data_IF_366079207672
#
_entry.id   IF_366079207672
#
_cell.length_a   1.000
_cell.length_b   1.000
_cell.length_c   1.000
_cell.angle_alpha   90.00
_cell.angle_beta   90.00
_cell.angle_gamma   90.00
#
_symmetry.space_group_name_H-M   'P 1'
#
loop_
_entity.id
_entity.type
_entity.pdbx_description
1 polymer ?
#
# COMPACT_ATOMS: atom_id res chain seq x y z
N UNK A 1 -62.10 24.99 5.96
CA UNK A 1 -61.78 25.67 4.50
C UNK A 1 -60.82 26.03 4.39
N UNK A 2 -59.72 25.03 3.88
CA UNK A 2 -58.73 26.03 3.23
C UNK A 2 -57.47 25.04 2.53
N UNK A 3 -57.48 25.39 1.52
CA UNK A 3 -57.28 24.63 0.53
C UNK A 3 -55.88 24.31 0.25
N UNK A 4 -54.71 23.12 0.24
CA UNK A 4 -53.89 23.39 0.02
C UNK A 4 -53.30 23.51 -1.46
N UNK A 5 -52.18 24.31 -1.89
CA UNK A 5 -51.65 24.14 -3.02
C UNK A 5 -50.31 23.80 -3.37
N UNK A 6 -50.29 22.31 -4.46
CA UNK A 6 -49.57 21.97 -4.37
C UNK A 6 -48.69 22.40 -5.69
N UNK A 7 -47.39 22.93 -5.65
CA UNK A 7 -46.69 23.23 -6.59
C UNK A 7 -46.19 22.08 -7.63
N UNK A 8 -46.86 22.31 -8.65
CA UNK A 8 -46.29 21.43 -10.28
C UNK A 8 -44.94 22.00 -10.47
N UNK A 9 -43.82 21.38 -10.67
CA UNK A 9 -42.72 21.70 -11.37
C UNK A 9 -42.95 21.26 -12.79
N UNK A 10 -42.84 22.31 -13.76
CA UNK A 10 -42.93 21.83 -15.44
C UNK A 10 -41.14 21.30 -15.27
N UNK A 11 -40.98 20.44 -16.16
CA UNK A 11 -39.87 20.23 -16.70
C UNK A 11 -39.67 20.32 -17.87
N UNK A 12 -39.27 21.16 -18.51
CA UNK A 12 -39.55 20.95 -19.93
C UNK A 12 -38.19 19.79 -20.53
N UNK A 13 -38.65 19.48 -21.23
CA UNK A 13 -37.40 17.90 -22.03
C UNK A 13 -37.85 18.95 -23.28
N UNK A 14 -36.49 19.55 -23.95
CA UNK A 14 -35.84 19.73 -24.83
C UNK A 14 -35.68 18.15 -25.46
N UNK A 15 -35.96 17.86 -26.80
CA UNK A 15 -36.27 16.63 -27.34
C UNK A 15 -35.43 17.18 -28.74
N UNK A 16 -33.64 17.28 -28.58
CA UNK A 16 -32.96 17.50 -29.87
C UNK A 16 -32.59 15.81 -30.57
N UNK A 17 -33.29 16.29 -31.52
CA UNK A 17 -32.77 14.70 -32.97
C UNK A 17 -31.50 15.57 -33.53
N UNK A 18 -30.62 14.35 -33.03
CA UNK A 18 -29.24 14.40 -33.79
C UNK A 18 -29.80 13.26 -35.02
N UNK A 19 -29.69 14.13 -36.08
CA UNK A 19 -29.67 13.09 -37.27
C UNK A 19 -28.07 11.90 -37.45
N UNK A 20 -28.63 11.13 -37.26
CA UNK A 20 -27.74 10.04 -37.92
C UNK A 20 -27.20 9.87 -38.97
N UNK A 21 -26.12 10.56 -39.85
CA UNK A 21 -25.73 10.04 -40.42
C UNK A 21 -24.31 8.85 -40.52
N UNK A 22 -24.80 7.47 -41.15
CA UNK A 22 -24.34 5.92 -40.74
C UNK A 22 -23.46 6.60 -42.24
N UNK A 23 -21.86 7.04 -41.56
CA UNK A 23 -20.60 6.89 -42.08
C UNK A 23 -19.92 5.82 -41.16
N UNK A 24 -19.54 4.82 -41.63
CA UNK A 24 -18.87 3.46 -40.93
C UNK A 24 -17.24 4.54 -41.11
N UNK A 25 -16.62 5.26 -40.21
CA UNK A 25 -15.19 5.86 -40.06
C UNK A 25 -15.02 5.25 -38.83
N UNK A 26 -13.80 4.44 -38.71
CA UNK A 26 -13.12 4.05 -37.09
C UNK A 26 -13.04 5.17 -36.60
N UNK A 27 -13.76 5.42 -34.91
CA UNK A 27 -13.25 6.58 -34.49
C UNK A 27 -11.89 6.28 -33.42
N UNK A 28 -11.23 6.84 -34.18
CA UNK A 28 -10.23 6.71 -33.68
C UNK A 28 -10.10 7.93 -32.02
N UNK A 29 -10.30 7.41 -31.07
CA UNK A 29 -10.16 8.08 -30.08
C UNK A 29 -8.85 8.27 -29.31
N UNK A 30 -8.17 9.43 -29.31
CA UNK A 30 -6.69 9.87 -28.39
C UNK A 30 -6.84 9.64 -27.03
N UNK A 31 -5.98 9.01 -25.87
CA UNK A 31 -6.46 8.66 -24.45
C UNK A 31 -5.38 8.87 -23.85
N UNK A 32 -5.10 9.95 -23.29
CA UNK A 32 -4.03 10.84 -22.44
C UNK A 32 -3.84 10.19 -21.01
N UNK A 33 -2.39 9.75 -20.66
CA UNK A 33 -2.45 9.67 -19.15
C UNK A 33 -1.56 10.02 -18.32
N UNK A 34 -1.06 9.90 -17.19
CA UNK A 34 0.57 10.29 -17.03
C UNK A 34 1.52 8.80 -16.30
N UNK A 35 2.58 9.38 -16.50
CA UNK A 35 3.41 8.42 -16.92
C UNK A 35 5.25 9.15 -16.48
N UNK A 36 6.04 7.83 -16.06
CA UNK A 36 7.28 8.72 -15.57
C UNK A 36 7.87 8.38 -16.89
N UNK A 37 7.55 7.73 -17.82
CA UNK A 37 8.06 7.71 -19.41
C UNK A 37 6.73 7.26 -20.50
N UNK A 38 6.79 7.99 -21.54
CA UNK A 38 5.75 7.20 -22.10
C UNK A 38 6.51 6.54 -23.35
N UNK A 39 5.73 5.60 -23.90
CA UNK A 39 6.33 4.65 -25.00
C UNK A 39 5.21 4.48 -26.21
N UNK A 40 6.79 4.41 -27.05
CA UNK A 40 6.55 4.89 -28.99
C UNK A 40 6.07 3.73 -29.37
N UNK A 41 6.10 2.39 -28.91
CA UNK A 41 5.03 1.09 -29.60
C UNK A 41 4.30 0.67 -28.53
N UNK A 42 3.06 0.15 -29.02
CA UNK A 42 1.72 -0.01 -28.31
C UNK A 42 1.11 -1.06 -29.30
N UNK A 43 0.44 -2.27 -28.12
CA UNK A 43 -0.49 -3.41 -28.79
C UNK A 43 -1.93 -3.33 -27.60
N UNK A 44 -2.46 -4.08 -28.11
CA UNK A 44 -3.57 -4.65 -27.24
C UNK A 44 -3.75 -5.89 -27.25
N UNK A 45 -4.07 -6.91 -26.12
CA UNK A 45 -4.09 -8.26 -25.42
C UNK A 45 -5.02 -9.22 -26.77
N UNK A 46 -5.78 -8.06 -26.83
CA UNK A 46 -6.14 -8.82 -28.39
C UNK A 46 -5.18 -9.16 -29.28
N UNK A 47 -4.43 -8.73 -29.41
CA UNK A 47 -3.40 -8.87 -30.99
C UNK A 47 -2.81 -10.18 -30.59
N UNK A 48 -2.85 -10.51 -29.42
CA UNK A 48 -1.87 -11.72 -29.13
C UNK A 48 -3.14 -12.87 -28.47
N UNK A 49 -4.31 -12.85 -29.24
CA UNK A 49 -4.83 -13.55 -29.06
C UNK A 49 -6.16 -13.87 -27.73
N UNK A 50 -5.84 -12.58 -27.21
CA UNK A 50 -6.73 -12.57 -26.01
C UNK A 50 -8.18 -12.29 -26.18
N UNK A 51 -8.87 -13.17 -25.09
CA UNK A 51 -10.15 -12.58 -25.21
C UNK A 51 -11.04 -12.43 -23.80
N UNK A 52 -11.76 -11.63 -24.06
CA UNK A 52 -11.89 -10.40 -22.83
C UNK A 52 -13.70 -11.35 -21.85
N UNK A 53 -13.75 -12.54 -22.16
CA UNK A 53 -15.20 -12.98 -21.73
C UNK A 53 -15.45 -13.11 -20.24
N UNK A 54 -14.42 -13.47 -19.62
CA UNK A 54 -14.16 -13.29 -18.17
C UNK A 54 -14.44 -15.25 -17.73
N UNK A 55 -13.69 -15.86 -18.59
CA UNK A 55 -13.82 -17.37 -18.72
C UNK A 55 -12.36 -18.19 -19.29
N UNK A 56 -12.00 -17.50 -20.29
CA UNK A 56 -11.25 -17.79 -21.36
C UNK A 56 -9.37 -17.73 -20.85
N UNK A 57 -9.29 -18.46 -20.25
CA UNK A 57 -7.78 -17.95 -19.57
C UNK A 57 -6.58 -17.54 -20.60
N UNK A 58 -6.63 -16.24 -20.27
CA UNK A 58 -5.33 -15.37 -21.15
C UNK A 58 -3.82 -15.59 -20.75
N UNK A 59 -3.52 -16.38 -20.11
CA UNK A 59 -1.98 -16.59 -19.62
C UNK A 59 -1.25 -16.33 -20.60
N UNK A 60 -1.28 -17.29 -21.89
CA UNK A 60 -0.65 -17.41 -23.08
C UNK A 60 -0.49 -15.77 -23.90
N UNK A 61 -1.69 -15.28 -23.39
CA UNK A 61 -1.37 -14.44 -24.29
C UNK A 61 -1.37 -13.35 -23.82
N UNK A 62 -1.45 -13.40 -22.53
CA UNK A 62 -0.22 -12.09 -21.88
C UNK A 62 1.23 -12.27 -21.51
N UNK A 63 1.97 -13.72 -21.69
CA UNK A 63 3.35 -14.19 -21.73
C UNK A 63 3.57 -14.06 -23.27
N UNK A 64 2.87 -14.36 -24.25
CA UNK A 64 2.91 -13.93 -26.06
C UNK A 64 3.12 -11.81 -26.00
N UNK A 65 2.48 -11.56 -25.48
CA UNK A 65 2.57 -9.88 -25.36
C UNK A 65 3.56 -9.54 -24.69
N UNK A 66 3.94 -9.57 -23.11
CA UNK A 66 5.36 -9.81 -22.94
C UNK A 66 6.18 -9.75 -24.11
N UNK A 67 5.96 -11.18 -24.26
CA UNK A 67 7.68 -11.75 -24.82
C UNK A 67 8.11 -10.43 -26.25
N UNK A 68 6.55 -10.27 -27.35
CA UNK A 68 7.31 -9.71 -28.47
C UNK A 68 7.45 -8.59 -28.11
N UNK A 69 6.63 -7.73 -26.98
CA UNK A 69 6.57 -6.46 -26.44
C UNK A 69 8.24 -6.04 -26.07
N UNK A 70 8.81 -7.30 -25.85
CA UNK A 70 10.17 -6.56 -24.46
C UNK A 70 11.26 -6.28 -25.90
N UNK A 71 11.41 -6.96 -27.25
CA UNK A 71 12.01 -6.37 -28.25
C UNK A 71 11.91 -5.02 -28.40
N UNK A 72 11.13 -4.40 -27.85
CA UNK A 72 11.51 -2.82 -28.00
C UNK A 72 11.78 -2.17 -26.98
N UNK A 73 12.39 -2.44 -26.03
CA UNK A 73 13.29 -2.45 -24.73
C UNK A 73 14.06 -1.00 -25.04
N UNK A 74 15.14 -1.29 -26.00
CA UNK A 74 16.10 -0.77 -26.90
C UNK A 74 15.59 0.84 -27.37
N UNK A 75 13.93 0.74 -28.10
CA UNK A 75 13.93 2.16 -28.07
C UNK A 75 12.50 2.57 -27.15
N UNK A 76 12.91 2.85 -25.79
CA UNK A 76 12.30 3.73 -24.68
C UNK A 76 10.91 2.32 -24.46
N UNK A 77 10.65 0.95 -25.03
CA UNK A 77 9.69 0.23 -24.28
C UNK A 77 8.48 0.25 -25.34
N UNK A 78 7.51 -0.41 -24.88
CA UNK A 78 6.45 -0.76 -25.11
C UNK A 78 5.23 -0.80 -23.93
N UNK A 79 3.92 -0.60 -24.91
CA UNK A 79 2.70 -0.61 -23.89
C UNK A 79 1.63 -1.87 -24.22
N UNK A 80 1.23 -2.73 -23.20
CA UNK A 80 0.41 -3.46 -23.49
C UNK A 80 -0.92 -2.87 -22.78
N UNK A 81 -2.08 -2.95 -24.02
CA UNK A 81 -3.44 -2.44 -23.69
C UNK A 81 -4.01 -3.77 -23.04
N UNK A 82 -4.94 -3.44 -22.02
CA UNK A 82 -5.82 -4.63 -21.70
C UNK A 82 -7.43 -3.27 -21.63
N UNK A 83 -7.87 -3.74 -22.72
CA UNK A 83 -9.29 -2.92 -23.33
C UNK A 83 -10.51 -3.31 -22.47
N UNK A 84 -11.74 -2.70 -22.69
CA UNK A 84 -12.74 -2.79 -21.96
C UNK A 84 -13.08 -4.56 -22.09
N UNK A 85 -13.53 -5.31 -20.77
CA UNK A 85 -14.03 -6.30 -21.13
C UNK A 85 -13.15 -7.02 -20.18
N UNK A 86 -13.40 -8.70 -19.53
CA UNK A 86 -13.10 -9.53 -18.46
C UNK A 86 -12.38 -10.39 -18.49
N UNK A 87 -10.90 -10.46 -18.31
CA UNK A 87 -9.02 -10.56 -18.59
C UNK A 87 -9.55 -12.18 -17.96
N UNK A 88 -9.55 -13.51 -17.69
CA UNK A 88 -8.83 -14.64 -16.83
C UNK A 88 -8.02 -14.69 -17.25
N UNK A 89 -6.86 -14.69 -16.16
CA UNK A 89 -5.33 -14.49 -16.13
C UNK A 89 -4.97 -15.69 -14.54
N UNK A 90 -3.79 -16.63 -14.97
CA UNK A 90 -3.31 -16.98 -14.37
C UNK A 90 -2.08 -16.15 -13.89
N UNK A 91 -0.77 -16.18 -13.21
CA UNK A 91 0.16 -15.49 -13.23
C UNK A 91 0.79 -15.04 -14.11
N UNK A 92 1.34 -13.73 -14.34
CA UNK A 92 2.48 -13.38 -15.81
C UNK A 92 3.43 -12.53 -15.36
N UNK A 93 4.76 -12.65 -15.83
CA UNK A 93 5.62 -11.95 -15.52
C UNK A 93 6.15 -10.32 -16.19
N UNK A 94 5.89 -9.30 -15.64
CA UNK A 94 6.59 -8.09 -16.52
C UNK A 94 8.11 -8.03 -17.07
N UNK A 95 8.16 -7.15 -17.67
CA UNK A 95 9.40 -7.03 -18.76
C UNK A 95 9.97 -5.80 -18.23
N UNK A 96 11.35 -5.20 -18.33
CA UNK A 96 12.05 -3.73 -18.36
C UNK A 96 11.51 -2.88 -19.47
N UNK A 97 11.15 -1.78 -19.40
CA UNK A 97 10.49 -0.52 -20.34
C UNK A 97 9.19 -1.14 -20.86
N UNK A 98 8.23 -1.32 -19.42
CA UNK A 98 7.34 -1.66 -20.12
C UNK A 98 5.94 -1.30 -19.69
N UNK A 99 5.17 -1.06 -20.22
CA UNK A 99 3.62 -0.33 -19.60
C UNK A 99 2.97 -1.34 -19.95
N UNK A 100 2.05 -1.57 -18.54
CA UNK A 100 0.95 -2.55 -18.76
C UNK A 100 -0.32 -1.47 -18.16
N UNK A 101 -1.64 -0.70 -19.28
CA UNK A 101 -2.14 -0.04 -19.22
C UNK A 101 -3.64 -0.66 -19.23
N UNK A 102 -4.55 -0.60 -18.13
CA UNK A 102 -5.29 -0.94 -17.94
C UNK A 102 -6.78 0.08 -18.43
N UNK A 103 -7.67 -0.29 -19.58
CA UNK A 103 -8.50 0.61 -19.86
C UNK A 103 -9.46 0.89 -18.99
N UNK A 104 -10.23 1.92 -18.76
CA UNK A 104 -11.51 2.20 -18.22
C UNK A 104 -12.60 1.17 -18.58
N UNK A 105 -13.11 0.12 -17.47
CA UNK A 105 -13.95 -0.73 -17.54
C UNK A 105 -13.53 -2.49 -18.05
N UNK A 106 -12.19 -2.21 -17.84
CA UNK A 106 -10.75 -3.44 -18.10
C UNK A 106 -11.08 -4.14 -16.70
N UNK A 107 -11.47 -5.36 -16.80
CA UNK A 107 -11.54 -5.86 -15.45
C UNK A 107 -10.11 -6.98 -15.42
N UNK A 108 -9.52 -7.31 -14.84
CA UNK A 108 -8.58 -8.67 -14.71
C UNK A 108 -8.60 -9.39 -14.11
N UNK A 109 -8.77 -10.64 -13.96
CA UNK A 109 -9.48 -12.01 -12.93
C UNK A 109 -7.92 -12.31 -12.74
N UNK A 110 -8.01 -12.67 -11.55
CA UNK A 110 -6.96 -13.46 -11.19
C UNK A 110 -7.80 -15.11 -10.78
N UNK A 111 -6.97 -15.91 -11.73
CA UNK A 111 -7.35 -17.37 -11.53
C UNK A 111 -7.55 -17.91 -10.23
N UNK A 112 -8.70 -18.45 -9.84
CA UNK A 112 -8.95 -19.23 -8.16
C UNK A 112 -8.38 -21.08 -8.53
N UNK A 113 -7.81 -21.39 -9.81
CA UNK A 113 -7.12 -22.54 -9.51
C UNK A 113 -6.02 -22.36 -8.90
N UNK A 114 -5.94 -23.12 -7.77
CA UNK A 114 -4.40 -22.82 -6.87
C UNK A 114 -3.12 -23.44 -7.50
N UNK A 115 -3.14 -24.75 -8.28
CA UNK A 115 -2.73 -25.16 -9.07
C UNK A 115 -1.93 -24.36 -10.77
N UNK A 116 -2.91 -23.48 -10.48
CA UNK A 116 -2.15 -22.57 -11.91
C UNK A 116 -1.20 -20.91 -11.56
N UNK A 117 -0.69 -21.56 -10.32
CA UNK A 117 0.20 -20.83 -9.52
C UNK A 117 1.51 -20.95 -9.37
N UNK A 118 2.36 -21.01 -9.74
CA UNK A 118 3.77 -21.56 -9.55
C UNK A 118 4.10 -21.18 -8.21
N UNK A 119 5.04 -21.83 -8.15
CA UNK A 119 5.24 -21.73 -6.23
C UNK A 119 6.98 -21.66 -6.75
N UNK A 120 7.31 -20.58 -5.91
CA UNK A 120 9.10 -19.69 -5.88
C UNK A 120 9.48 -19.98 -4.42
N UNK A 121 10.53 -19.60 -4.37
CA UNK A 121 11.42 -19.59 -3.11
C UNK A 121 10.70 -18.55 -2.41
N UNK A 122 10.99 -18.58 -0.71
CA UNK A 122 10.66 -17.79 0.05
C UNK A 122 11.60 -16.26 -0.34
N UNK A 123 11.04 -15.29 0.18
CA UNK A 123 12.09 -14.06 -0.23
C UNK A 123 13.44 -14.48 0.74
N UNK A 124 14.26 -14.03 0.68
CA UNK A 124 15.91 -14.65 1.22
C UNK A 124 15.75 -13.73 2.57
N UNK A 125 15.13 -12.45 2.72
CA UNK A 125 15.21 -11.43 3.81
C UNK A 125 13.96 -12.27 5.05
N UNK A 126 13.27 -13.56 4.41
CA UNK A 126 12.79 -13.82 5.40
C UNK A 126 12.41 -15.34 5.97
N UNK A 127 13.51 -15.83 4.59
CA UNK A 127 14.08 -17.62 5.28
C UNK A 127 12.59 -18.52 4.87
N UNK A 128 11.46 -17.90 5.07
CA UNK A 128 10.95 -19.02 5.07
C UNK A 128 9.31 -18.25 4.86
N UNK A 129 7.98 -19.29 4.66
CA UNK A 129 6.92 -18.71 3.55
C UNK A 129 5.88 -17.65 4.80
N UNK A 130 5.35 -16.64 4.80
CA UNK A 130 4.52 -15.57 5.79
C UNK A 130 3.56 -16.84 5.82
N UNK A 131 2.69 -17.10 5.36
CA UNK A 131 1.47 -18.12 5.74
C UNK A 131 1.50 -19.36 6.24
N UNK A 132 2.68 -20.12 5.50
CA UNK A 132 3.02 -21.63 5.59
C UNK A 132 4.42 -21.44 5.54
N UNK A 133 5.05 -22.86 6.11
CA UNK A 133 5.94 -23.30 5.95
C UNK A 133 6.86 -23.61 4.57
N UNK A 134 8.10 -23.35 4.07
CA UNK A 134 8.51 -23.66 2.75
C UNK A 134 7.82 -22.70 1.57
N UNK A 135 8.00 -22.57 0.16
CA UNK A 135 7.85 -21.38 -0.95
C UNK A 135 6.46 -21.05 -0.88
N UNK A 136 6.45 -20.04 -1.86
CA UNK A 136 5.29 -19.21 -1.61
C UNK A 136 4.90 -19.16 -3.40
N UNK A 137 3.63 -19.21 -3.55
CA UNK A 137 2.48 -18.96 -5.18
C UNK A 137 3.56 -18.05 -5.38
N UNK A 138 3.51 -16.94 -6.70
CA UNK A 138 4.04 -16.29 -7.40
C UNK A 138 3.00 -15.28 -7.63
N UNK A 139 3.28 -14.26 -7.56
CA UNK A 139 2.40 -13.22 -7.51
C UNK A 139 0.88 -13.28 -8.83
N UNK A 140 0.54 -12.33 -8.79
CA UNK A 140 -0.81 -12.35 -10.35
C UNK A 140 0.20 -11.59 -11.43
N UNK A 141 0.83 -10.25 -10.96
CA UNK A 141 1.45 -9.53 -12.01
C UNK A 141 2.82 -9.62 -10.80
N UNK A 142 3.64 -10.47 -11.94
CA UNK A 142 5.04 -10.97 -10.81
C UNK A 142 6.54 -9.97 -11.79
N UNK A 143 7.49 -8.90 -11.08
CA UNK A 143 8.20 -9.12 -12.13
C UNK A 143 9.65 -9.31 -11.02
N UNK A 144 10.70 -9.46 -11.84
CA UNK A 144 12.01 -9.40 -10.71
C UNK A 144 13.07 -8.73 -11.62
N UNK A 145 14.30 -8.11 -11.16
CA UNK A 145 15.33 -7.46 -11.68
C UNK A 145 14.95 -6.36 -13.13
N UNK A 146 14.02 -5.72 -12.78
CA UNK A 146 13.33 -4.60 -13.64
C UNK A 146 13.78 -3.20 -13.83
N UNK A 147 13.57 -3.13 -14.75
CA UNK A 147 13.79 -1.97 -15.07
C UNK A 147 12.60 -0.28 -15.82
N UNK A 148 12.55 0.61 -15.19
CA UNK A 148 11.47 1.22 -16.04
C UNK A 148 10.02 0.35 -16.32
N UNK A 149 9.22 0.11 -15.06
CA UNK A 149 7.94 -0.69 -15.17
C UNK A 149 6.77 0.39 -14.47
N UNK A 150 5.85 0.75 -15.34
CA UNK A 150 4.35 1.18 -14.82
C UNK A 150 3.26 0.44 -14.89
N UNK A 151 3.11 0.38 -14.47
CA UNK A 151 1.16 -0.22 -14.13
C UNK A 151 -0.19 0.73 -13.75
N UNK A 152 -0.70 1.05 -15.08
CA UNK A 152 -1.16 2.24 -15.08
C UNK A 152 -2.87 2.35 -16.09
N UNK A 153 -3.62 2.91 -15.90
CA UNK A 153 -4.96 2.99 -16.78
C UNK A 153 -5.79 4.20 -16.48
N UNK A 154 -6.70 3.82 -17.04
CA UNK A 154 -8.01 4.76 -16.62
C UNK A 154 -9.04 4.07 -15.54
N UNK A 155 -8.38 4.04 -14.14
CA UNK A 155 -9.23 3.34 -13.55
C UNK A 155 -9.69 1.83 -13.47
N UNK A 156 -8.79 1.34 -14.66
CA UNK A 156 -9.50 -0.58 -14.78
C UNK A 156 -9.00 -1.45 -13.34
N UNK A 157 -9.78 -2.31 -13.63
CA UNK A 157 -9.56 -3.04 -12.46
C UNK A 157 -9.11 -4.83 -12.41
N UNK A 158 -8.30 -4.54 -11.11
CA UNK A 158 -7.30 -5.89 -10.98
C UNK A 158 -8.12 -6.43 -9.84
N UNK A 159 -8.74 -7.54 -9.98
CA UNK A 159 -9.65 -8.48 -9.03
C UNK A 159 -8.88 -9.62 -8.77
N UNK A 160 -8.43 -9.95 -7.76
CA UNK A 160 -7.51 -10.97 -6.99
C UNK A 160 -8.08 -12.09 -6.84
N UNK A 161 -9.83 -12.31 -7.00
CA UNK A 161 -10.54 -13.01 -7.01
C UNK A 161 -10.25 -14.19 -5.24
N UNK A 162 -9.72 -13.41 -4.71
CA UNK A 162 -8.93 -13.91 -2.89
C UNK A 162 -9.59 -15.07 -2.05
N UNK A 163 -11.19 -14.80 -2.42
CA UNK A 163 -11.88 -15.34 -1.21
C UNK A 163 -11.74 -16.63 -1.01
N UNK A 164 -11.20 -17.53 -2.19
CA UNK A 164 -10.67 -19.26 -2.36
C UNK A 164 -9.51 -19.34 -1.31
N UNK A 165 -8.49 -18.22 -1.51
CA UNK A 165 -7.44 -18.53 -0.88
C UNK A 165 -7.58 -18.10 0.77
N UNK A 166 -8.29 -16.90 1.32
CA UNK A 166 -9.03 -16.54 2.55
C UNK A 166 -9.82 -17.75 3.34
N UNK A 167 -10.25 -18.88 2.79
CA UNK A 167 -11.22 -19.77 3.02
C UNK A 167 -10.37 -21.02 3.24
N UNK A 168 -9.24 -20.67 2.82
CA UNK A 168 -7.96 -22.35 2.71
C UNK A 168 -7.31 -21.27 4.40
N UNK A 169 -6.97 -19.99 4.18
CA UNK A 169 -6.05 -19.60 5.69
C UNK A 169 -6.65 -19.66 6.91
N UNK A 170 -8.40 -19.42 6.55
CA UNK A 170 -8.93 -19.39 8.17
C UNK A 170 -8.90 -20.84 8.39
N UNK A 171 -9.25 -22.24 7.36
CA UNK A 171 -9.34 -23.39 7.85
C UNK A 171 -7.82 -24.26 7.76
N UNK A 172 -6.84 -23.43 8.24
CA UNK A 172 -5.31 -23.73 8.42
C UNK A 172 -4.98 -24.96 7.15
N UNK A 173 -5.10 -24.53 5.84
CA UNK A 173 -5.50 -25.75 5.15
C UNK A 173 -4.32 -25.28 3.90
N UNK A 174 -3.18 -24.10 3.76
CA UNK A 174 -2.60 -23.57 3.09
C UNK A 174 -1.16 -24.47 3.14
N UNK A 175 -0.92 -25.08 2.37
CA UNK A 175 0.29 -26.06 1.90
C UNK A 175 2.21 -24.78 2.20
N UNK A 176 1.64 -23.66 1.17
CA UNK A 176 2.68 -22.63 0.88
C UNK A 176 1.77 -21.31 1.02
N UNK A 177 3.03 -20.00 0.79
CA UNK A 177 1.88 -18.70 1.60
C UNK A 177 1.69 -18.73 0.20
N UNK A 178 0.17 -17.55 0.58
CA UNK A 178 -0.44 -17.34 -0.48
C UNK A 178 0.11 -16.20 -1.46
N UNK A 179 -0.31 -16.21 -2.83
CA UNK A 179 -0.12 -14.86 -3.81
C UNK A 179 -0.04 -13.70 -3.24
N UNK A 180 0.57 -13.06 -3.69
CA UNK A 180 0.20 -11.40 -3.93
C UNK A 180 -0.58 -11.19 -5.59
N UNK A 181 -0.88 -9.87 -5.39
CA UNK A 181 -1.56 -8.80 -6.37
C UNK A 181 -0.52 -8.47 -7.43
N UNK A 182 0.58 -7.62 -6.56
CA UNK A 182 1.53 -7.07 -7.64
C UNK A 182 2.96 -7.38 -6.80
N UNK A 183 3.65 -8.12 -7.43
CA UNK A 183 4.95 -7.74 -6.75
C UNK A 183 6.45 -7.81 -7.31
N UNK A 184 7.04 -6.50 -7.21
CA UNK A 184 8.49 -6.53 -8.36
C UNK A 184 9.45 -6.46 -7.15
N UNK A 185 10.49 -6.98 -7.67
CA UNK A 185 11.71 -7.55 -6.92
C UNK A 185 12.85 -7.14 -7.46
N UNK A 186 13.47 -6.79 -6.80
CA UNK A 186 14.93 -6.35 -7.30
C UNK A 186 14.97 -5.17 -8.57
N UNK A 187 13.90 -4.21 -8.26
CA UNK A 187 13.54 -3.43 -9.48
C UNK A 187 13.84 -1.61 -9.29
N UNK A 188 13.71 -1.31 -10.04
CA UNK A 188 14.42 0.12 -10.38
C UNK A 188 13.07 1.39 -11.13
N UNK A 189 12.76 2.19 -10.78
CA UNK A 189 12.06 2.79 -11.55
C UNK A 189 10.63 2.38 -11.69
N UNK A 190 9.89 2.44 -10.61
CA UNK A 190 8.68 1.51 -10.86
C UNK A 190 7.62 3.02 -10.83
N UNK A 191 6.12 2.57 -11.22
CA UNK A 191 5.06 3.25 -11.58
C UNK A 191 3.92 2.30 -11.04
N UNK A 192 3.09 2.71 -10.16
CA UNK A 192 1.71 1.99 -10.21
C UNK A 192 1.24 3.00 -9.88
N UNK A 193 -0.27 3.33 -10.75
CA UNK A 193 -1.27 4.38 -10.54
C UNK A 193 -2.12 4.20 -11.31
N UNK A 194 -3.43 5.37 -10.79
CA UNK A 194 -4.91 5.46 -11.36
C UNK A 194 -5.44 3.63 -11.86
N UNK A 195 -5.64 2.92 -10.44
CA UNK A 195 -5.95 1.51 -10.84
C UNK A 195 -7.41 1.42 -9.72
N UNK A 196 -8.06 0.35 -9.75
CA UNK A 196 -8.50 -0.26 -8.59
C UNK A 196 -8.20 -1.44 -8.48
N UNK A 197 -7.76 -1.70 -7.32
CA UNK A 197 -7.57 -3.45 -7.08
C UNK A 197 -8.40 -4.15 -6.07
N UNK A 198 -8.93 -5.18 -6.04
CA UNK A 198 -9.68 -5.43 -5.21
C UNK A 198 -9.32 -7.13 -5.32
N UNK A 199 -9.78 -7.44 -3.81
CA UNK A 199 -9.94 -9.27 -3.69
C UNK A 199 -8.77 -9.35 -3.46
N UNK A 200 -7.22 -8.89 -3.25
CA UNK A 200 -6.16 -9.92 -3.16
C UNK A 200 -6.47 -11.01 -2.13
N UNK A 201 -5.74 -12.03 -2.70
CA UNK A 201 -5.61 -13.36 -2.06
C UNK A 201 -4.78 -13.67 -0.48
N UNK A 202 -3.95 -12.27 -0.68
CA UNK A 202 -3.21 -11.89 0.48
C UNK A 202 -2.90 -10.29 0.41
N UNK A 203 -1.50 -9.88 0.32
CA UNK A 203 -0.81 -8.73 -0.16
C UNK A 203 -1.00 -7.54 -1.05
N UNK A 204 -1.67 -6.58 -1.41
CA UNK A 204 -1.93 -5.96 -2.68
C UNK A 204 -0.81 -5.36 -3.14
N UNK A 205 -0.10 -4.81 -2.92
CA UNK A 205 1.16 -4.41 -3.63
C UNK A 205 2.45 -4.36 -2.77
N UNK A 206 3.31 -5.03 -3.39
CA UNK A 206 4.59 -5.34 -2.77
C UNK A 206 6.16 -5.30 -3.72
N UNK A 207 6.11 -3.93 -3.75
CA UNK A 207 7.94 -3.70 -4.29
C UNK A 207 8.79 -4.24 -3.03
N UNK A 208 9.54 -4.95 -3.47
CA UNK A 208 10.77 -5.47 -2.78
C UNK A 208 12.30 -5.23 -3.21
N UNK A 209 13.43 -5.08 -2.45
CA UNK A 209 14.36 -5.12 -2.71
C UNK A 209 15.03 -3.62 -3.81
N UNK A 210 14.03 -2.46 -4.02
CA UNK A 210 12.90 -2.38 -5.23
C UNK A 210 13.96 -0.67 -4.54
N UNK A 211 14.12 0.17 -5.83
CA UNK A 211 14.26 1.58 -5.38
C UNK A 211 13.65 2.65 -6.54
N UNK A 212 13.02 3.84 -6.08
CA UNK A 212 12.68 4.80 -7.03
C UNK A 212 11.15 4.83 -7.24
N UNK A 213 10.07 3.79 -6.46
CA UNK A 213 9.23 3.69 -6.73
C UNK A 213 7.72 4.97 -6.78
N UNK A 214 7.55 4.89 -7.15
CA UNK A 214 5.79 5.97 -7.41
C UNK A 214 4.82 5.18 -7.26
N UNK A 215 3.99 5.01 -6.03
CA UNK A 215 2.49 4.76 -6.19
C UNK A 215 1.20 5.76 -5.62
N UNK A 216 0.69 5.93 -6.73
CA UNK A 216 -0.40 6.85 -6.35
C UNK A 216 -1.65 7.15 -7.39
N UNK A 217 -2.84 7.41 -6.67
CA UNK A 217 -4.31 7.56 -7.25
C UNK A 217 -4.95 6.68 -7.63
N UNK A 218 -4.43 5.23 -6.23
CA UNK A 218 -4.93 3.66 -6.32
C UNK A 218 -6.32 3.94 -5.69
N UNK A 219 -7.11 3.43 -5.82
CA UNK A 219 -8.49 2.48 -4.86
C UNK A 219 -7.92 1.26 -5.10
N UNK A 220 -7.69 0.79 -3.67
CA UNK A 220 -7.44 -0.46 -3.20
C UNK A 220 -8.46 -0.98 -2.06
N UNK A 221 -9.53 -1.68 -2.39
CA UNK A 221 -10.79 -2.85 -1.76
C UNK A 221 -10.34 -3.93 -1.28
N UNK A 222 -10.83 -4.41 0.12
CA UNK A 222 -10.95 -5.75 0.83
C UNK A 222 -11.77 -5.76 1.51
N UNK A 223 -12.24 -6.65 1.77
CA UNK A 223 -13.72 -7.09 2.68
C UNK A 223 -12.77 -6.59 4.13
N UNK A 224 -13.16 -5.91 5.05
CA UNK A 224 -12.52 -5.78 6.33
C UNK A 224 -11.90 -7.08 7.36
N UNK A 225 -12.53 -8.30 6.52
CA UNK A 225 -12.68 -9.49 7.53
C UNK A 225 -11.50 -10.84 7.30
N UNK A 226 -10.88 -9.92 5.89
CA UNK A 226 -9.82 -10.97 4.80
C UNK A 226 -8.70 -10.56 5.34
N UNK A 227 -8.17 -12.09 5.83
CA UNK A 227 -6.35 -12.25 6.44
C UNK A 227 -5.23 -11.44 5.67
N UNK A 228 -4.76 -10.64 6.20
CA UNK A 228 -3.26 -10.26 5.32
C UNK A 228 -3.69 -9.96 4.23
N UNK A 229 -4.73 -8.56 3.77
CA UNK A 229 -4.82 -7.88 2.74
C UNK A 229 -4.20 -6.46 2.72
N UNK A 230 -2.90 -6.58 3.37
CA UNK A 230 -2.29 -4.82 3.50
C UNK A 230 -2.39 -4.37 2.15
N UNK A 231 -2.27 -3.04 2.77
CA UNK A 231 -2.41 -2.06 0.78
C UNK A 231 -1.32 -1.87 -0.11
N UNK A 232 -0.36 -1.42 0.40
CA UNK A 232 0.94 -0.99 -0.18
C UNK A 232 2.10 -1.74 1.03
N UNK A 233 3.52 -2.30 0.56
CA UNK A 233 4.17 -3.51 1.46
C UNK A 233 5.20 -2.85 0.71
N UNK A 234 6.39 -1.74 1.00
CA UNK A 234 7.51 -1.53 0.88
C UNK A 234 8.01 -2.03 1.41
N UNK A 235 9.22 -3.05 1.25
CA UNK A 235 9.79 -3.82 2.08
C UNK A 235 11.02 -3.99 1.32
N UNK A 236 12.14 -3.76 2.07
CA UNK A 236 13.79 -2.93 1.74
C UNK A 236 14.14 -2.33 0.90
N UNK A 237 12.86 -1.31 0.65
CA UNK A 237 13.28 -0.57 -0.39
C UNK A 237 13.48 1.01 0.05
N UNK A 238 14.24 1.55 -1.36
CA UNK A 238 14.63 2.94 -1.27
C UNK A 238 13.82 3.81 -2.22
N UNK A 239 13.59 5.25 -1.81
CA UNK A 239 13.56 6.38 -2.48
C UNK A 239 11.96 6.18 -2.89
N UNK A 240 11.14 6.35 -2.08
CA UNK A 240 9.84 5.71 -2.56
C UNK A 240 8.65 7.18 -1.89
N UNK A 241 7.47 7.08 -3.11
CA UNK A 241 6.76 8.25 -2.88
C UNK A 241 5.09 7.14 -3.07
N UNK A 242 4.60 7.56 -2.34
CA UNK A 242 3.03 7.04 -2.13
C UNK A 242 2.40 8.07 -2.02
N UNK A 243 1.02 8.23 -2.66
CA UNK A 243 0.08 9.20 -2.42
C UNK A 243 -1.11 9.29 -3.24
N UNK A 244 -1.85 10.06 -2.53
CA UNK A 244 -3.23 10.15 -2.98
C UNK A 244 -3.83 8.89 -3.28
N UNK A 245 -3.82 7.87 -2.22
CA UNK A 245 -4.45 6.33 -2.09
C UNK A 245 -5.81 6.30 -1.09
N UNK A 246 -6.59 5.47 -1.53
CA UNK A 246 -7.73 4.96 -0.78
C UNK A 246 -7.82 3.87 -0.75
N UNK A 247 -7.87 3.06 0.76
CA UNK A 247 -7.67 2.22 0.99
C UNK A 247 -8.62 1.09 1.99
N UNK A 248 -9.40 0.39 1.93
CA UNK A 248 -10.18 -0.39 2.60
C UNK A 248 -9.59 -1.71 2.53
N UNK A 249 -8.60 -1.87 3.53
CA UNK A 249 -8.34 -3.45 4.11
C UNK A 249 -8.36 -4.22 4.91
N UNK A 250 -8.28 -5.60 4.97
CA UNK A 250 -8.36 -6.16 6.28
C UNK A 250 -7.42 -6.42 7.07
N UNK A 251 -6.40 -5.94 6.99
CA UNK A 251 -5.12 -6.16 7.56
C UNK A 251 -4.23 -4.12 7.60
N UNK A 252 -3.31 -3.92 7.50
CA UNK A 252 -2.27 -2.59 7.50
C UNK A 252 -3.13 -1.98 6.28
N UNK A 253 -2.94 -0.56 5.83
CA UNK A 253 -3.34 0.10 4.71
C UNK A 253 -1.93 0.15 4.25
N UNK A 254 -0.74 0.63 5.10
CA UNK A 254 0.68 0.50 4.28
C UNK A 254 1.48 -0.04 5.47
N UNK A 255 2.15 -1.52 5.53
CA UNK A 255 2.73 -1.87 5.98
C UNK A 255 4.38 -1.39 5.74
N UNK A 256 5.54 -0.69 6.22
CA UNK A 256 6.69 -0.85 5.48
C UNK A 256 7.40 -1.91 6.20
N UNK A 257 7.99 -2.60 5.83
CA UNK A 257 9.09 -3.96 6.37
C UNK A 257 10.39 -4.07 5.36
N UNK A 258 11.66 -4.86 5.86
CA UNK A 258 12.62 -4.77 5.48
C UNK A 258 13.28 -6.23 6.18
N UNK A 259 12.31 -7.54 5.66
CA UNK A 259 12.49 -8.63 6.11
C UNK A 259 12.35 -8.70 7.95
N UNK A 260 12.88 -10.46 8.13
CA UNK A 260 12.20 -10.79 9.18
C UNK A 260 13.34 -11.66 9.90
N UNK A 261 13.56 -11.22 11.29
CA UNK A 261 14.19 -11.64 12.18
C UNK A 261 16.00 -11.94 11.58
N UNK A 262 17.13 -12.97 11.88
CA UNK A 262 18.20 -13.08 11.22
C UNK A 262 18.03 -13.44 9.72
N UNK A 263 17.14 -13.51 9.19
CA UNK A 263 17.46 -13.47 7.90
C UNK A 263 17.48 -11.67 7.28
N UNK A 264 16.36 -11.19 7.67
CA UNK A 264 16.19 -10.01 7.44
C UNK A 264 17.89 -9.12 7.79
N UNK A 265 18.23 -9.20 9.01
CA UNK A 265 19.32 -8.93 9.89
C UNK A 265 20.51 -9.31 8.66
N UNK A 266 20.81 -10.11 8.15
CA UNK A 266 21.91 -11.01 7.55
C UNK A 266 21.52 -10.21 5.75
N UNK A 267 19.89 -10.45 5.45
CA UNK A 267 20.39 -9.24 4.16
C UNK A 267 20.57 -7.74 4.42
N UNK A 268 20.18 -7.51 5.26
CA UNK A 268 21.16 -5.82 5.63
C UNK A 268 20.95 -5.06 4.98
N UNK A 269 19.17 -4.79 4.18
CA UNK A 269 18.45 -4.16 3.34
C UNK A 269 17.61 -3.13 4.28
N UNK A 270 17.94 -1.64 4.03
CA UNK A 270 16.46 -1.16 5.09
C UNK A 270 15.61 -0.78 3.71
N UNK A 271 14.28 -0.69 4.52
CA UNK A 271 13.41 0.38 3.85
C UNK A 271 13.30 1.81 4.39
N UNK A 272 13.94 2.92 3.19
CA UNK A 272 14.17 4.02 3.56
C UNK A 272 13.74 5.15 2.43
N UNK A 273 14.23 6.58 3.07
CA UNK A 273 13.81 7.62 1.98
C UNK A 273 12.10 7.43 0.97
N UNK A 274 11.27 7.30 2.71
CA UNK A 274 9.78 7.06 2.59
C UNK A 274 9.00 8.02 2.30
N UNK A 275 8.14 8.81 1.19
CA UNK A 275 7.21 9.55 1.54
C UNK A 275 5.83 9.06 1.40
N UNK A 276 5.19 9.33 2.62
CA UNK A 276 3.33 8.99 2.67
C UNK A 276 2.81 10.37 2.69
N UNK A 277 1.55 10.55 1.47
CA UNK A 277 1.10 11.72 1.66
C UNK A 277 -0.43 11.41 1.19
N UNK A 278 -1.56 11.85 2.05
CA UNK A 278 -2.87 12.28 1.50
C UNK A 278 -3.21 10.88 0.86
N UNK A 279 -3.21 9.95 2.17
CA UNK A 279 -4.12 8.96 2.20
C UNK A 279 -5.04 9.03 3.10
N UNK A 280 -6.04 7.91 2.28
CA UNK A 280 -7.25 7.40 3.10
C UNK A 280 -7.39 6.36 3.48
N UNK A 281 -7.23 5.98 4.69
CA UNK A 281 -7.54 4.43 5.38
C UNK A 281 -8.40 3.85 5.78
N UNK A 282 -8.80 2.66 5.79
CA UNK A 282 -10.27 2.32 6.78
C UNK A 282 -9.80 0.43 6.53
N UNK A 283 -8.60 0.68 7.93
CA UNK A 283 -8.59 -0.48 8.42
C UNK A 283 -9.26 -1.28 10.01
N UNK A 284 -10.55 -1.58 10.18
CA UNK A 284 -11.04 -1.84 11.53
C UNK A 284 -10.50 -2.48 12.21
N UNK A 285 -9.45 -3.64 12.23
CA UNK A 285 -8.48 -4.97 12.57
C UNK A 285 -7.41 -4.40 12.43
N UNK A 286 -6.66 -3.21 12.15
CA UNK A 286 -5.29 -2.97 12.10
C UNK A 286 -4.73 -1.71 11.53
N UNK A 287 -3.34 -1.14 11.00
CA UNK A 287 -3.36 0.10 11.14
C UNK A 287 -3.38 0.78 10.02
N UNK A 288 -3.39 2.00 10.07
CA UNK A 288 -3.08 3.23 8.65
C UNK A 288 -2.07 3.28 8.19
N UNK A 289 -1.36 2.90 8.83
CA UNK A 289 0.30 3.00 8.50
C UNK A 289 1.12 2.05 9.79
N UNK A 290 1.37 0.74 9.39
CA UNK A 290 2.54 -0.12 10.47
C UNK A 290 4.06 0.27 9.72
N UNK A 291 4.91 0.32 10.88
CA UNK A 291 6.11 -0.06 10.62
C UNK A 291 6.42 -1.18 11.13
N UNK A 292 6.77 -2.39 10.74
CA UNK A 292 7.22 -3.27 10.94
C UNK A 292 6.10 -4.25 10.90
N UNK A 293 5.91 -6.14 11.16
CA UNK A 293 6.39 -6.31 12.29
C UNK A 293 8.50 -6.53 11.61
N UNK A 294 8.16 -7.15 10.76
CA UNK A 294 9.34 -7.61 9.78
C UNK A 294 10.23 -6.29 9.15
N UNK A 295 10.99 -6.03 10.84
CA UNK A 295 11.88 -4.72 10.36
C UNK A 295 12.77 -5.14 10.73
N UNK A 296 13.62 -5.91 10.23
CA UNK A 296 15.10 -6.74 10.71
C UNK A 296 16.07 -5.59 10.11
N UNK A 297 16.20 -5.51 9.13
CA UNK A 297 16.96 -4.71 7.79
C UNK A 297 16.80 -3.51 8.49
N UNK A 298 15.94 -2.69 8.86
CA UNK A 298 15.89 -1.39 9.51
C UNK A 298 14.63 -0.54 8.27
N UNK A 299 14.10 0.46 9.07
CA UNK A 299 13.41 1.27 8.71
C UNK A 299 13.48 2.66 9.00
N UNK A 300 14.21 3.65 8.09
CA UNK A 300 14.76 5.03 8.13
C UNK A 300 13.80 6.03 7.32
N UNK A 301 13.63 7.35 7.74
CA UNK A 301 14.00 8.15 6.89
C UNK A 301 12.64 8.24 6.57
N UNK A 302 11.12 8.38 7.37
CA UNK A 302 9.52 7.87 6.86
C UNK A 302 9.34 9.03 7.16
N UNK A 303 8.35 9.64 6.19
CA UNK A 303 7.97 11.07 6.14
C UNK A 303 6.37 10.86 6.03
N UNK A 304 5.93 11.17 6.97
CA UNK A 304 3.93 10.73 6.70
C UNK A 304 3.13 12.17 6.68
N UNK A 305 2.52 12.85 5.98
CA UNK A 305 1.60 13.90 6.05
C UNK A 305 0.11 14.12 5.38
N UNK A 306 -0.47 14.57 5.98
CA UNK A 306 -1.89 14.56 5.66
C UNK A 306 -2.58 13.10 5.70
N UNK A 307 -2.78 12.54 6.90
CA UNK A 307 -3.10 11.99 7.46
C UNK A 307 -5.03 11.31 7.57
N UNK A 308 -5.68 10.55 6.98
CA UNK A 308 -7.26 10.56 7.04
C UNK A 308 -7.24 9.27 7.38
N UNK A 309 -7.25 8.82 8.87
CA UNK A 309 -8.28 7.65 8.90
C UNK A 309 -9.36 7.49 9.77
N UNK A 310 -10.10 6.53 8.92
CA UNK A 310 -11.67 6.50 9.90
C UNK A 310 -12.06 5.12 10.06
N UNK A 311 -12.43 4.30 11.23
CA UNK A 311 -12.91 3.69 11.43
C UNK A 311 -11.28 2.41 11.58
N UNK A 312 -10.20 3.14 11.66
CA UNK A 312 -9.51 1.99 12.15
C UNK A 312 -8.28 1.98 13.39
N UNK A 313 -8.10 0.75 13.17
CA UNK A 313 -7.53 0.20 14.85
C UNK A 313 -6.50 1.26 15.65
N UNK A 314 -5.83 1.90 14.44
CA UNK A 314 -4.77 2.56 14.87
C UNK A 314 -4.05 3.61 13.97
N UNK A 315 -3.18 4.56 14.68
CA UNK A 315 -2.77 5.55 13.43
C UNK A 315 -1.71 4.99 12.69
N UNK A 316 -0.23 5.61 12.94
CA UNK A 316 1.13 5.34 12.80
C UNK A 316 1.62 4.16 13.78
N UNK A 317 1.36 2.75 13.72
CA UNK A 317 1.70 1.99 14.45
C UNK A 317 3.28 1.46 13.89
N UNK A 318 4.15 1.00 15.51
CA UNK A 318 5.16 0.69 15.50
C UNK A 318 5.43 -1.01 16.03
N UNK A 319 5.73 -2.32 15.33
CA UNK A 319 5.37 -3.59 15.88
C UNK A 319 6.79 -3.97 15.52
N UNK A 320 7.31 -4.50 16.58
CA UNK A 320 8.24 -5.21 17.21
C UNK A 320 8.55 -5.99 17.86
N UNK A 321 9.59 -7.03 17.62
CA UNK A 321 10.21 -7.83 19.35
C UNK A 321 11.67 -7.84 19.55
N UNK A 322 11.94 -8.69 20.80
CA UNK A 322 13.20 -9.43 20.83
C UNK A 322 13.83 -10.21 20.03
N UNK A 323 14.76 -10.42 19.23
CA UNK A 323 14.66 -11.12 18.04
C UNK A 323 15.28 -10.82 16.36
N UNK A 324 14.37 -9.38 16.56
CA UNK A 324 13.93 -8.79 15.11
C UNK A 324 15.65 -8.29 14.72
N UNK A 325 16.31 -7.37 15.88
CA UNK A 325 16.74 -6.80 16.19
C UNK A 325 16.80 -5.17 14.93
N UNK A 326 17.81 -4.87 13.74
CA UNK A 326 17.55 -3.74 13.25
C UNK A 326 17.19 -2.78 13.81
N UNK A 327 16.30 -1.79 12.73
CA UNK A 327 16.18 -0.48 13.81
C UNK A 327 14.47 0.26 13.38
N UNK A 328 14.14 1.23 13.92
CA UNK A 328 13.14 1.63 12.95
C UNK A 328 13.00 3.25 14.07
N UNK A 329 13.67 4.27 12.84
CA UNK A 329 14.80 5.49 13.00
C UNK A 329 13.89 6.80 11.93
N UNK A 330 13.91 7.72 12.77
CA UNK A 330 14.09 9.16 11.91
C UNK A 330 12.73 9.04 10.98
N UNK A 331 11.21 8.60 12.23
CA UNK A 331 10.06 8.90 11.68
C UNK A 331 9.35 9.84 11.82
N UNK A 332 8.88 10.79 10.88
CA UNK A 332 8.22 11.69 10.97
C UNK A 332 6.79 12.17 10.23
N UNK A 333 5.59 12.44 11.26
CA UNK A 333 4.16 12.32 11.11
C UNK A 333 3.89 13.83 11.36
N UNK A 334 3.23 14.15 10.39
CA UNK A 334 2.68 15.55 10.38
C UNK A 334 1.27 15.43 9.79
N UNK A 335 0.29 16.19 10.50
CA UNK A 335 -1.37 16.24 9.85
C UNK A 335 -1.81 15.29 9.72
N UNK A 336 -2.32 14.87 11.11
CA UNK A 336 -3.70 12.96 11.07
C UNK A 336 -4.57 13.88 11.36
N UNK A 337 -5.60 13.44 10.52
CA UNK A 337 -7.10 13.32 10.96
C UNK A 337 -8.01 12.26 11.57
N UNK A 338 -8.04 12.13 12.51
CA UNK A 338 -8.71 10.46 13.18
C UNK A 338 -10.12 10.16 13.75
N UNK A 339 -10.53 9.51 12.81
CA UNK A 339 -12.23 9.06 13.22
C UNK A 339 -12.38 8.19 13.85
N UNK A 340 -13.26 7.46 14.93
CA UNK A 340 -13.22 6.52 15.40
C UNK A 340 -12.00 5.81 15.56
N UNK A 341 -10.94 6.11 16.59
CA UNK A 341 -9.63 5.17 16.51
C UNK A 341 -9.76 4.24 17.92
N UNK A 342 -8.94 3.12 17.56
CA UNK A 342 -9.35 2.47 19.09
C UNK A 342 -7.69 3.27 19.54
N UNK A 343 -6.84 3.45 18.66
CA UNK A 343 -5.54 3.42 19.55
C UNK A 343 -4.62 5.04 18.54
N UNK A 344 -4.52 6.07 19.06
CA UNK A 344 -4.25 7.16 18.26
C UNK A 344 -2.43 7.01 17.89
N UNK A 345 -1.85 6.77 18.67
CA UNK A 345 -0.59 6.27 18.76
C UNK A 345 -0.54 4.48 19.46
N UNK A 346 0.59 3.35 18.96
CA UNK A 346 0.80 2.33 19.30
C UNK A 346 1.92 1.99 18.96
N UNK A 347 3.01 1.56 20.12
CA UNK A 347 4.16 1.13 19.80
C UNK A 347 4.22 -0.13 20.60
N UNK A 348 4.88 -1.63 19.51
CA UNK A 348 4.78 -3.12 20.57
C UNK A 348 6.00 -3.34 20.11
N UNK A 349 7.09 -3.85 21.60
CA UNK A 349 8.41 -4.33 21.75
C UNK A 349 8.37 -5.54 21.81
N UNK A 350 7.01 -6.11 21.83
CA UNK A 350 6.27 -7.75 22.08
C UNK A 350 5.52 -8.38 21.05
N UNK A 351 5.83 -7.91 19.82
CA UNK A 351 4.89 -8.70 18.91
C UNK A 351 5.59 -10.16 18.49
N UNK A 352 4.43 -10.98 19.19
CA UNK A 352 5.66 -12.21 19.74
C UNK A 352 5.58 -13.42 18.38
N UNK A 353 5.97 -13.03 16.61
CA UNK A 353 5.76 -13.48 15.99
C UNK A 353 7.10 -13.81 15.42
N UNK A 354 7.72 -15.01 15.18
CA UNK A 354 9.17 -15.10 14.59
C UNK A 354 9.20 -15.98 13.43
N UNK A 355 10.37 -15.67 12.58
CA UNK A 355 10.41 -16.32 11.62
C UNK A 355 10.41 -18.03 11.45
N UNK A 356 11.64 -18.59 12.43
CA UNK A 356 11.29 -19.78 13.35
C UNK A 356 12.08 -19.84 14.75
N UNK A 357 12.66 -21.03 14.93
CA UNK A 357 13.17 -20.86 16.45
C UNK A 357 14.47 -20.59 16.39
N UNK A 358 15.19 -20.20 15.69
CA UNK A 358 16.77 -19.84 15.33
C UNK A 358 16.67 -18.16 15.57
N UNK A 359 15.43 -17.48 16.08
CA UNK A 359 16.13 -16.14 15.86
C UNK A 359 16.82 -15.80 17.27
N UNK A 360 17.93 -14.57 16.83
CA UNK A 360 18.80 -14.44 18.22
C UNK A 360 17.77 -13.77 18.78
N UNK A 361 17.97 -14.02 20.56
CA UNK A 361 17.04 -13.48 21.86
C UNK A 361 18.10 -12.19 22.25
N UNK A 362 19.21 -12.10 21.66
CA UNK A 362 20.21 -11.09 22.16
C UNK A 362 20.14 -9.78 21.39
N UNK A 363 19.02 -10.11 19.70
CA UNK A 363 19.27 -9.00 18.88
C UNK A 363 17.86 -8.12 19.42
N UNK A 364 18.13 -6.77 20.10
CA UNK A 364 17.36 -6.29 20.16
C UNK A 364 16.98 -4.81 19.35
N UNK A 365 15.72 -4.18 18.73
CA UNK A 365 15.33 -3.63 17.92
C UNK A 365 15.81 -1.86 18.30
N UNK A 366 16.18 -1.30 18.23
CA UNK A 366 16.64 0.08 18.43
C UNK A 366 15.00 0.96 17.34
N UNK A 367 14.63 1.57 18.54
CA UNK A 367 13.10 2.86 18.34
C UNK A 367 13.71 3.79 19.01
N UNK A 368 13.91 4.51 17.76
CA UNK A 368 14.38 6.18 18.57
C UNK A 368 14.11 7.18 17.19
N UNK A 369 13.68 8.51 17.64
CA UNK A 369 13.05 9.24 16.68
C UNK A 369 11.99 9.59 16.12
N UNK A 370 11.06 9.21 16.59
CA UNK A 370 9.76 9.12 16.41
C UNK A 370 8.59 10.49 16.42
N UNK A 371 8.61 11.14 15.62
CA UNK A 371 8.29 12.99 15.69
C UNK A 371 6.74 12.30 15.56
N UNK A 372 5.67 13.41 15.91
CA UNK A 372 4.44 13.26 16.02
C UNK A 372 3.99 14.59 16.11
N UNK A 373 3.39 15.34 15.04
CA UNK A 373 2.74 16.94 14.74
C UNK A 373 1.89 16.85 14.77
N UNK A 374 0.86 17.26 14.86
CA UNK A 374 -0.14 18.28 14.44
C UNK A 374 -1.57 17.24 14.46
N UNK A 375 -1.67 16.69 15.29
CA UNK A 375 -2.49 15.21 15.45
C UNK A 375 -4.02 15.44 15.78
N UNK A 376 -5.21 15.18 15.05
CA UNK A 376 -6.08 15.40 15.32
C UNK A 376 -7.20 14.28 15.62
N UNK A 377 -7.65 13.78 16.65
CA UNK A 377 -8.13 12.63 16.50
C UNK A 377 -9.40 12.56 17.57
N UNK A 378 -10.88 11.78 16.90
CA UNK A 378 -12.30 12.25 17.29
C UNK A 378 -12.26 10.54 17.49
N UNK A 379 -13.55 10.48 18.76
CA UNK A 379 -14.19 9.37 19.40
C UNK A 379 -13.51 8.21 19.35
N UNK A 380 -12.29 8.70 19.98
CA UNK A 380 -11.08 7.64 20.41
C UNK A 380 -11.36 6.72 21.75
N UNK A 381 -10.96 5.49 21.72
CA UNK A 381 -10.82 4.67 22.74
C UNK A 381 -9.91 4.20 23.47
N UNK A 382 -8.27 4.27 22.88
CA UNK A 382 -7.15 4.76 23.95
C UNK A 382 -6.66 6.43 23.16
N UNK A 383 -6.17 6.66 24.19
CA UNK A 383 -4.80 7.78 23.47
C UNK A 383 -3.90 7.30 22.81
N UNK A 384 -2.80 6.61 23.68
CA UNK A 384 -2.06 5.55 22.99
C UNK A 384 -1.79 4.47 23.90
N UNK A 385 -1.18 3.67 23.32
CA UNK A 385 -0.59 1.85 24.26
C UNK A 385 0.94 2.06 23.54
N UNK A 386 2.26 2.77 24.56
CA UNK A 386 3.48 2.51 23.97
C UNK A 386 4.55 1.72 25.17
N UNK A 387 5.01 0.36 24.52
CA UNK A 387 5.24 -0.34 24.97
C UNK A 387 6.92 -0.50 24.47
N UNK A 388 8.20 -0.02 25.07
CA UNK A 388 9.48 -0.53 24.76
C UNK A 388 9.58 -1.84 25.67
N UNK A 389 11.32 -2.25 25.32
CA UNK A 389 11.63 -3.31 26.12
C UNK A 389 12.49 -2.82 27.26
N UNK A 390 11.94 -4.06 27.93
CA UNK A 390 12.88 -3.80 29.82
C UNK A 390 14.40 -3.68 29.52
N UNK A 391 14.85 -2.78 29.66
CA UNK A 391 16.35 -2.23 29.37
C UNK A 391 17.24 -1.91 28.30
N UNK A 392 16.34 -1.86 27.14
CA UNK A 392 16.02 -0.96 26.04
C UNK A 392 14.81 -0.48 25.59
N UNK A 393 14.51 0.26 26.42
CA UNK A 393 13.58 1.81 26.06
C UNK A 393 13.59 2.41 24.69
N UNK A 394 12.40 2.67 23.90
CA UNK A 394 12.37 3.09 22.79
C UNK A 394 12.55 4.61 23.11
N UNK A 395 13.23 5.17 22.48
CA UNK A 395 13.55 6.75 22.83
C UNK A 395 13.32 7.82 21.94
N UNK A 396 13.77 9.18 22.12
CA UNK A 396 13.14 10.20 21.26
C UNK A 396 11.97 10.12 20.60
N UNK A 397 11.31 10.14 21.65
CA UNK A 397 9.53 9.86 21.05
C UNK A 397 9.48 11.63 20.87
N UNK A 398 8.93 12.19 20.25
CA UNK A 398 8.19 13.63 20.47
C UNK A 398 6.67 13.55 20.01
N UNK A 399 5.96 14.46 20.85
CA UNK A 399 4.83 15.04 20.28
C UNK A 399 4.25 16.21 20.33
N UNK A 400 3.93 16.43 19.27
CA UNK A 400 3.56 18.13 19.15
C UNK A 400 2.35 18.70 19.03
N UNK A 401 1.21 19.50 19.16
CA UNK A 401 0.48 19.90 18.77
C UNK A 401 -0.74 18.40 18.70
N UNK A 402 -1.31 17.64 19.80
CA UNK A 402 -1.80 16.57 19.48
C UNK A 402 -3.49 17.19 20.14
N UNK A 403 -4.26 16.84 19.89
CA UNK A 403 -5.85 16.89 20.29
C UNK A 403 -6.86 15.49 20.01
N UNK A 404 -7.22 15.00 21.37
CA UNK A 404 -7.80 13.69 21.27
C UNK A 404 -8.99 13.92 22.01
N UNK A 405 -10.05 13.93 21.32
CA UNK A 405 -11.31 13.45 21.79
C UNK A 405 -11.63 12.23 21.95
N UNK A 406 -11.98 11.95 23.18
CA UNK A 406 -11.85 10.15 23.85
C UNK A 406 -13.98 10.32 23.16
N UNK A 407 -13.84 8.85 23.39
CA UNK A 407 -15.27 8.20 22.65
C UNK A 407 -15.53 8.50 24.38
N UNK A 408 -17.51 8.34 24.42
CA UNK A 408 -18.06 8.29 25.78
C UNK A 408 -17.85 7.19 26.25
N UNK A 409 -17.66 6.08 26.09
CA UNK A 409 -16.97 4.40 26.43
C UNK A 409 -15.35 4.57 26.28
N UNK A 410 -14.59 5.64 26.49
CA UNK A 410 -13.28 5.12 26.21
C UNK A 410 -12.64 4.45 27.63
N UNK A 411 -11.36 4.79 27.62
CA UNK A 411 -10.92 3.88 28.74
C UNK A 411 -11.00 5.01 29.50
N UNK A 412 -10.84 4.51 31.08
CA UNK A 412 -10.51 5.44 32.32
C UNK A 412 -8.91 6.28 32.20
N UNK A 413 -8.07 5.38 31.75
CA UNK A 413 -6.89 5.63 31.50
C UNK A 413 -6.57 5.62 29.74
N UNK A 414 -6.58 6.95 29.54
CA UNK A 414 -6.32 6.73 27.95
C UNK A 414 -4.82 6.44 27.37
N UNK A 415 -4.18 6.50 28.44
CA UNK A 415 -2.25 6.43 28.03
C UNK A 415 -1.84 5.23 29.43
N UNK A 416 -1.43 4.34 28.31
CA UNK A 416 -0.21 3.31 28.90
C UNK A 416 1.28 3.50 28.17
N UNK A 417 1.91 3.81 29.19
CA UNK A 417 3.74 3.76 28.71
C UNK A 417 4.57 3.23 30.00
N UNK A 418 5.09 2.25 29.32
CA UNK A 418 6.11 1.42 30.02
C UNK A 418 7.73 1.21 28.82
N UNK A 419 8.54 1.88 29.53
CA UNK A 419 9.88 1.37 29.29
C UNK A 419 10.14 2.50 27.60
N UNK A 420 9.23 3.69 27.86
CA UNK A 420 9.68 5.07 26.56
C UNK A 420 10.44 5.88 27.32
N UNK A 421 10.91 6.51 26.32
CA UNK A 421 11.33 8.02 26.58
C UNK A 421 11.03 8.87 25.50
N UNK A 422 10.51 10.28 26.08
CA UNK A 422 10.46 11.17 25.03
C UNK A 422 10.25 12.61 25.62
N UNK A 423 9.62 13.20 24.51
CA UNK A 423 9.26 14.65 25.04
C UNK A 423 8.29 15.19 24.49
N UNK A 424 6.53 16.28 24.97
CA UNK A 424 5.69 16.26 24.31
C UNK A 424 5.37 17.61 24.52
N UNK A 425 4.96 18.53 24.22
CA UNK A 425 3.95 19.92 24.56
C UNK A 425 2.54 19.84 23.05
N UNK A 426 1.72 20.90 24.33
CA UNK A 426 0.30 20.92 23.74
C UNK A 426 -0.47 19.47 23.16
N UNK A 427 0.06 18.59 24.00
CA UNK A 427 -1.25 17.30 23.83
C UNK A 427 -2.54 17.22 25.00
N UNK A 428 -3.20 17.05 24.31
CA UNK A 428 -4.32 16.88 25.30
C UNK A 428 -4.99 15.61 24.37
N UNK A 429 -5.42 14.79 25.69
CA UNK A 429 -5.37 14.58 26.91
C UNK A 429 -4.21 14.45 27.52
N UNK A 430 -3.93 14.93 28.65
CA UNK A 430 -1.95 15.08 29.23
C UNK A 430 -1.38 13.31 28.61
N UNK A 431 -0.33 13.24 28.60
CA UNK A 431 0.13 12.02 28.10
C UNK A 431 0.91 11.45 29.44
N UNK A 432 1.42 10.44 29.10
CA UNK A 432 2.48 9.53 30.45
C UNK A 432 3.89 10.20 31.04
N UNK A 433 4.32 10.54 32.26
CA UNK A 433 5.22 11.45 32.77
C UNK A 433 6.41 11.20 31.88
N UNK A 434 6.46 9.49 31.21
CA UNK A 434 7.55 9.53 30.47
C UNK A 434 7.52 10.43 28.97
N UNK A 435 6.96 11.33 28.96
CA UNK A 435 6.88 12.30 27.90
C UNK A 435 6.82 13.66 28.12
N UNK A 436 7.69 13.92 28.73
CA UNK A 436 7.88 15.14 29.53
C UNK A 436 7.48 16.28 28.87
N UNK A 437 6.12 17.28 29.16
CA UNK A 437 5.56 18.63 28.88
C UNK A 437 6.78 19.61 28.94
N UNK A 438 7.24 20.01 27.84
CA UNK A 438 8.02 21.26 27.60
C UNK A 438 7.25 22.58 27.82
N UNK A 439 5.94 22.67 27.49
CA UNK A 439 5.30 23.41 27.74
C UNK A 439 4.76 24.53 26.39
N UNK A 440 4.60 25.33 26.56
CA UNK A 440 4.10 25.92 24.93
C UNK A 440 4.84 26.84 24.31
N UNK A 441 5.75 27.95 24.84
CA UNK A 441 6.62 28.33 24.72
C UNK A 441 7.74 27.79 23.75
N UNK A 442 8.11 26.33 23.84
CA UNK A 442 9.10 25.75 23.44
C UNK A 442 8.49 24.91 22.07
N UNK A 443 7.15 25.37 21.59
CA UNK A 443 6.50 24.05 20.78
C UNK A 443 6.75 24.50 19.47
N UNK A 444 6.95 26.08 19.17
CA UNK A 444 7.40 26.55 17.34
C UNK A 444 8.15 25.81 16.85
N UNK A 445 8.94 24.76 17.12
CA UNK A 445 10.55 23.71 16.51
C UNK A 445 10.51 22.86 17.34
N UNK A 446 9.15 22.39 17.63
CA UNK A 446 10.04 20.84 18.71
C UNK A 446 8.76 19.49 17.38
N UNK A 447 9.76 18.55 17.16
CA UNK A 447 9.36 17.81 16.51
C UNK A 447 9.21 17.78 14.97
N UNK A 448 9.93 18.89 15.03
CA UNK A 448 9.80 19.60 13.47
C UNK A 448 9.79 18.09 12.32
N UNK A 449 8.76 18.57 11.02
CA UNK A 449 9.04 17.80 9.73
C UNK A 449 10.33 18.41 9.17
N UNK A 450 10.96 17.53 8.10
CA UNK A 450 11.84 17.82 7.49
C UNK A 450 11.43 18.54 6.68
N UNK A 451 12.15 19.62 6.22
CA UNK A 451 11.51 20.32 4.88
C UNK A 451 12.22 20.22 3.69
N UNK A 452 13.50 19.61 3.40
CA UNK A 452 14.13 19.14 2.59
C UNK A 452 13.16 18.10 1.98
N UNK A 453 13.17 18.19 0.44
CA UNK A 453 12.22 17.29 -0.49
C UNK A 453 13.83 15.76 -0.65
N UNK A 454 12.82 15.04 -0.93
CA UNK A 454 13.27 13.07 -1.41
C UNK A 454 13.51 13.56 -2.72
N UNK A 455 14.75 12.88 -3.46
CA UNK A 455 14.90 12.88 -4.93
C UNK A 455 13.62 12.44 -5.13
N UNK A 456 12.77 11.13 -4.97
CA UNK A 456 11.76 11.33 -5.43
C UNK A 456 10.73 12.20 -5.85
N UNK A 457 10.37 13.19 -4.76
CA UNK A 457 9.33 14.03 -4.80
C UNK A 457 9.93 15.01 -6.05
N UNK A 458 10.89 14.72 -6.63
CA UNK A 458 11.41 15.52 -7.93
C UNK A 458 10.42 14.99 -9.06
N UNK A 459 10.93 13.89 -9.05
CA UNK A 459 10.29 12.86 -9.72
C UNK A 459 9.24 13.74 -10.78
N UNK A 460 8.79 14.10 -12.10
CA UNK A 460 7.80 14.63 -12.81
C UNK A 460 7.25 13.33 -14.08
N UNK A 461 5.70 13.21 -13.48
CA UNK A 461 5.71 12.84 -15.12
C UNK A 461 5.06 13.26 -16.11
N UNK A 462 5.04 12.77 -16.94
CA UNK A 462 4.75 13.10 -18.45
C UNK A 462 3.02 12.37 -18.75
N UNK A 463 2.78 13.83 -19.46
CA UNK A 463 1.30 13.69 -20.00
C UNK A 463 1.77 12.42 -21.46
N UNK A 464 1.59 11.54 -20.99
CA UNK A 464 1.40 10.16 -22.56
C UNK A 464 0.00 10.10 -23.42
N UNK A 465 0.09 9.68 -24.19
CA UNK A 465 -0.89 9.02 -25.15
C UNK A 465 -1.08 8.22 -25.80
N UNK A 466 -1.76 7.39 -26.44
CA UNK A 466 -1.45 6.39 -27.40
C UNK A 466 -3.14 6.27 -28.16
N UNK A 467 -3.38 5.56 -29.04
CA UNK A 467 -4.63 5.60 -29.94
C UNK A 467 -5.01 4.66 -29.83
N UNK A 468 -6.25 4.09 -29.48
CA UNK A 468 -7.05 3.11 -29.98
C UNK A 468 -7.55 2.58 -31.15
N UNK A 469 -7.72 1.77 -31.86
CA UNK A 469 -8.25 1.50 -32.72
C UNK A 469 -9.64 0.59 -32.61
N UNK A 470 -10.82 0.89 -32.34
CA UNK A 470 -11.72 0.05 -32.26
C UNK A 470 -12.31 -0.71 -33.20
#
# INVERSE_FOLDING_TARGET
MMAKTDWLLLVLMGVVFSSIERGEGRKTSELTYSAIKCRKHSASIKDFGGIGDGKTLNTKAFQKAVNQLSQYASDGGAQLVIPAGHWLTASFNLTSHFTLFLHKDALLLASQEINQWPLIDPLPSYGHGRDAPGGRYISLIFGTNLTDVIITGENGTIDGQGAVWWQQFHRKKLKYTRSYLIELMHSNKIQISNLTLVNSPSWNIHPVYSSNIIIQGLTILAPVTSPNTDGIDPDSCTNIRLEDNYIVSGDDCVAVKSGWDEYGIKYGMPTSHLIIRRLTCISPYSAAIALGSEMSGGIQDVRVQDIIAINTESGVRIKTAVGRGGFVKDVYVKGMKLHTIKWVFWMTGNYGSHADTHWDPKALPEIKGINYRDVVAENVSMAAQLEGLSGDPFTGICMSNVTIGLAKKAKKYPWTCTNIEGISSSVQPPPCQLLADQGPKKSRRMCDFPTESLPIDNIEMQRCSYRLNY
#
